data_IF_556845985881
#
_entry.id   IF_556845985881
#
_cell.length_a   1.000
_cell.length_b   1.000
_cell.length_c   1.000
_cell.angle_alpha   90.00
_cell.angle_beta   90.00
_cell.angle_gamma   90.00
#
_symmetry.space_group_name_H-M   'P 1'
#
loop_
_entity.id
_entity.type
_entity.pdbx_description
1 polymer ?
#
# COMPACT_ATOMS: atom_id res chain seq x y z
N UNK A 1 -3.78 -13.61 -77.59
CA UNK A 1 -3.72 -14.69 -76.36
C UNK A 1 -2.70 -15.19 -75.92
N UNK A 2 -2.82 -15.84 -74.85
CA UNK A 2 -2.12 -16.59 -73.83
C UNK A 2 -0.56 -15.82 -73.64
N UNK A 3 -0.30 -15.60 -72.60
CA UNK A 3 0.99 -16.32 -71.32
C UNK A 3 1.28 -17.68 -71.54
N UNK A 4 2.57 -17.99 -70.98
CA UNK A 4 2.64 -18.20 -69.74
C UNK A 4 4.68 -17.80 -69.34
N UNK A 5 4.84 -16.94 -68.06
CA UNK A 5 5.73 -17.44 -66.85
C UNK A 5 6.76 -18.53 -67.21
N UNK A 6 7.87 -17.69 -66.47
CA UNK A 6 8.47 -18.70 -65.47
C UNK A 6 10.00 -17.90 -65.58
N UNK A 7 11.04 -17.73 -64.23
CA UNK A 7 11.01 -17.61 -62.97
C UNK A 7 12.42 -17.94 -62.78
N UNK A 8 12.69 -16.99 -61.52
CA UNK A 8 13.98 -16.77 -60.34
C UNK A 8 15.43 -16.21 -61.36
N UNK A 9 16.00 -15.18 -60.51
CA UNK A 9 16.47 -14.72 -59.39
C UNK A 9 16.97 -13.81 -59.26
N UNK A 10 17.32 -12.78 -58.03
CA UNK A 10 18.47 -12.06 -57.71
C UNK A 10 18.41 -11.78 -56.26
N UNK A 11 18.94 -12.83 -55.62
CA UNK A 11 19.46 -11.91 -53.62
C UNK A 11 20.87 -11.33 -54.18
N UNK A 12 20.69 -10.36 -52.69
CA UNK A 12 21.79 -9.29 -52.41
C UNK A 12 21.27 -7.89 -52.79
N UNK A 13 20.84 -6.68 -51.95
CA UNK A 13 21.41 -6.77 -50.70
C UNK A 13 20.99 -6.05 -49.93
N UNK A 14 20.45 -5.18 -48.96
CA UNK A 14 20.38 -4.04 -48.71
C UNK A 14 19.96 -3.56 -46.92
N UNK A 15 21.20 -3.65 -46.32
CA UNK A 15 21.26 -2.94 -45.25
C UNK A 15 20.13 -2.92 -44.48
N UNK A 16 20.48 -4.21 -43.23
CA UNK A 16 19.96 -4.14 -42.06
C UNK A 16 20.32 -2.93 -41.03
N UNK A 17 19.04 -1.80 -41.42
CA UNK A 17 19.38 -0.52 -40.26
C UNK A 17 19.29 -1.48 -38.62
N UNK A 18 20.81 -1.27 -38.33
CA UNK A 18 20.50 -2.05 -36.99
C UNK A 18 20.07 -0.79 -35.72
N UNK A 19 18.52 -0.84 -35.63
CA UNK A 19 18.21 0.17 -34.66
C UNK A 19 18.30 -0.33 -33.48
N UNK A 20 19.82 -0.25 -32.81
CA UNK A 20 20.23 -0.36 -31.80
C UNK A 20 19.08 0.67 -30.38
N UNK A 21 18.17 0.13 -29.86
CA UNK A 21 17.38 0.90 -29.05
C UNK A 21 18.61 0.84 -27.62
N UNK A 22 18.79 2.24 -27.84
CA UNK A 22 19.15 1.95 -26.51
C UNK A 22 18.54 1.92 -25.61
N UNK A 23 18.35 1.01 -24.40
CA UNK A 23 17.82 0.30 -23.34
C UNK A 23 19.24 1.15 -22.22
N UNK A 24 18.68 2.18 -21.79
CA UNK A 24 18.62 3.20 -20.95
C UNK A 24 18.32 2.10 -19.66
N UNK A 25 19.18 1.95 -18.93
CA UNK A 25 18.60 1.46 -17.28
C UNK A 25 17.81 2.89 -16.87
N UNK A 26 16.71 2.38 -16.63
CA UNK A 26 15.63 3.51 -16.14
C UNK A 26 16.37 2.86 -14.74
N UNK A 27 16.78 4.14 -13.99
CA UNK A 27 17.22 4.50 -12.76
C UNK A 27 16.37 4.58 -12.16
N UNK A 28 14.73 3.87 -11.87
CA UNK A 28 14.09 4.28 -10.67
C UNK A 28 14.86 4.77 -9.41
N UNK A 29 14.81 5.87 -9.43
CA UNK A 29 15.30 6.08 -8.00
C UNK A 29 14.87 5.96 -6.88
N UNK A 30 15.47 5.39 -5.75
CA UNK A 30 15.00 3.95 -4.89
C UNK A 30 14.25 4.95 -4.02
N UNK A 31 13.14 4.31 -4.16
CA UNK A 31 11.70 5.15 -3.11
C UNK A 31 12.41 4.81 -1.87
N UNK A 32 12.28 6.65 -1.43
CA UNK A 32 13.52 6.79 -0.20
C UNK A 32 12.15 5.77 0.93
N UNK A 33 12.73 5.13 2.15
CA UNK A 33 12.62 4.23 3.54
C UNK A 33 11.66 4.89 3.54
N UNK A 34 10.27 4.76 3.48
CA UNK A 34 9.49 4.94 4.42
C UNK A 34 9.96 4.89 5.63
N UNK A 35 10.05 5.84 6.98
CA UNK A 35 10.00 5.44 8.17
C UNK A 35 9.00 4.68 8.80
N UNK A 36 9.01 3.40 9.38
CA UNK A 36 8.08 2.67 10.00
C UNK A 36 8.03 2.25 11.48
N UNK A 37 6.49 2.55 11.97
CA UNK A 37 6.84 2.72 13.41
C UNK A 37 6.50 1.17 13.80
N UNK A 38 7.14 0.54 14.97
CA UNK A 38 6.63 -0.84 15.77
C UNK A 38 5.33 -0.53 16.27
N UNK A 39 4.19 -0.56 16.63
CA UNK A 39 2.95 -0.52 17.55
C UNK A 39 2.55 -1.34 18.37
N UNK A 40 2.29 -1.38 19.67
CA UNK A 40 1.32 -2.42 20.50
C UNK A 40 0.78 -1.44 21.29
N UNK A 41 -0.94 -1.84 21.66
CA UNK A 41 -1.68 -1.44 21.99
C UNK A 41 -2.74 -2.51 21.44
N UNK A 42 -3.78 -2.09 22.72
CA UNK A 42 -5.41 -2.77 22.50
C UNK A 42 -6.12 -2.25 21.46
N UNK A 43 -6.32 -2.41 20.81
CA UNK A 43 -8.21 -2.39 19.99
C UNK A 43 -9.08 -1.74 20.73
N UNK A 44 -9.70 -0.61 20.50
CA UNK A 44 -10.75 0.08 21.10
C UNK A 44 -11.89 -0.19 20.28
N UNK A 45 -11.43 0.34 18.70
CA UNK A 45 -12.60 0.14 17.67
C UNK A 45 -11.97 0.24 16.14
N UNK A 46 -13.09 -0.87 15.37
CA UNK A 46 -12.84 -1.27 14.35
C UNK A 46 -13.91 -0.38 13.21
N UNK A 47 -14.08 0.05 12.76
CA UNK A 47 -14.93 0.85 11.67
C UNK A 47 -14.54 1.03 10.29
N UNK A 48 -15.94 0.92 9.10
CA UNK A 48 -15.59 1.53 8.22
C UNK A 48 -15.81 2.23 7.98
N UNK A 49 -15.23 3.56 6.82
CA UNK A 49 -15.36 4.57 6.29
C UNK A 49 -15.42 4.64 5.11
N UNK A 50 -16.46 4.62 4.26
CA UNK A 50 -16.64 5.29 2.65
C UNK A 50 -16.41 6.62 2.23
N UNK A 51 -15.44 6.67 1.33
CA UNK A 51 -15.04 7.71 0.64
C UNK A 51 -15.42 7.79 -0.50
N UNK A 52 -16.16 8.60 -0.87
CA UNK A 52 -16.70 9.17 -2.15
C UNK A 52 -15.69 9.75 -3.39
N UNK A 53 -15.47 9.22 -4.61
CA UNK A 53 -14.39 9.56 -5.46
C UNK A 53 -15.31 11.02 -6.41
N UNK A 54 -15.05 11.79 -7.43
CA UNK A 54 -15.18 12.69 -8.54
C UNK A 54 -15.58 11.65 -9.24
N UNK A 55 -17.18 11.30 -9.67
CA UNK A 55 -18.04 10.58 -10.34
C UNK A 55 -17.20 10.65 -12.01
N UNK A 56 -17.16 11.48 -12.63
CA UNK A 56 -16.33 12.14 -13.78
C UNK A 56 -15.08 11.23 -14.07
N UNK A 57 -14.08 11.74 -12.94
CA UNK A 57 -13.12 11.33 -13.19
C UNK A 57 -12.51 10.06 -12.61
N UNK A 58 -12.78 9.67 -11.46
CA UNK A 58 -13.15 7.82 -11.33
C UNK A 58 -13.24 7.47 -12.76
N UNK A 59 -14.60 7.43 -13.34
CA UNK A 59 -15.19 7.16 -14.63
C UNK A 59 -14.13 6.69 -15.83
N UNK A 60 -13.75 8.10 -16.02
CA UNK A 60 -12.45 8.40 -17.17
C UNK A 60 -10.98 7.63 -17.24
N UNK A 61 -11.09 7.36 -15.56
CA UNK A 61 -9.90 6.43 -15.46
C UNK A 61 -10.12 5.05 -15.26
N UNK A 62 -11.69 4.49 -15.41
CA UNK A 62 -12.13 3.03 -15.43
C UNK A 62 -11.53 2.83 -13.78
N UNK A 63 -12.04 3.50 -13.02
CA UNK A 63 -11.71 2.80 -11.54
C UNK A 63 -12.37 3.14 -10.71
N UNK A 64 -13.28 2.33 -9.24
CA UNK A 64 -13.96 2.64 -8.95
C UNK A 64 -14.93 4.06 -8.03
N UNK A 65 -15.68 4.29 -8.40
CA UNK A 65 -16.66 5.64 -7.86
C UNK A 65 -16.18 5.92 -6.22
N UNK A 66 -15.81 4.79 -5.51
CA UNK A 66 -15.52 4.81 -3.76
C UNK A 66 -14.64 3.97 -3.77
N UNK A 67 -14.07 4.09 -2.33
CA UNK A 67 -13.02 3.26 -1.70
C UNK A 67 -13.72 3.34 -0.24
N UNK A 68 -13.46 2.08 0.47
CA UNK A 68 -13.79 1.79 1.52
C UNK A 68 -12.48 1.50 2.44
N UNK A 69 -12.47 2.42 3.70
CA UNK A 69 -11.23 2.15 4.66
C UNK A 69 -11.64 1.54 5.68
N UNK A 70 -10.88 0.65 6.21
CA UNK A 70 -10.67 0.27 7.35
C UNK A 70 -10.30 1.05 9.00
N UNK A 71 -10.60 1.92 9.25
CA UNK A 71 -10.00 2.53 10.39
C UNK A 71 -10.20 2.01 11.85
N UNK A 72 -8.91 1.68 12.13
CA UNK A 72 -8.41 0.76 13.63
C UNK A 72 -7.98 1.87 14.86
N UNK A 73 -8.91 1.94 15.53
CA UNK A 73 -8.51 3.02 16.66
C UNK A 73 -7.86 2.30 18.07
N UNK A 74 -6.85 2.32 18.02
CA UNK A 74 -5.60 1.60 19.31
C UNK A 74 -5.31 2.41 20.56
N UNK A 75 -5.68 2.06 22.02
CA UNK A 75 -4.64 2.52 22.68
C UNK A 75 -3.40 2.06 23.02
N UNK A 76 -2.65 2.63 22.23
CA UNK A 76 -1.13 2.61 21.96
C UNK A 76 -0.11 2.34 23.21
N UNK A 77 -0.13 1.66 23.55
CA UNK A 77 1.14 1.35 24.63
C UNK A 77 2.36 1.64 24.44
N UNK A 78 2.79 1.11 23.47
CA UNK A 78 4.33 1.44 22.94
C UNK A 78 4.53 1.51 21.42
N UNK A 79 5.00 2.43 21.34
CA UNK A 79 5.65 2.83 19.63
C UNK A 79 7.07 3.15 19.55
N UNK A 80 7.55 2.68 18.62
CA UNK A 80 9.02 2.38 18.74
C UNK A 80 9.23 2.85 16.87
N UNK A 81 10.70 3.36 16.92
CA UNK A 81 10.95 3.47 15.43
C UNK A 81 11.82 2.52 14.64
N UNK A 82 11.10 2.20 13.54
CA UNK A 82 11.79 0.88 12.60
C UNK A 82 12.38 1.90 11.29
N UNK A 83 13.61 1.50 10.92
CA UNK A 83 14.29 2.00 9.63
C UNK A 83 15.74 3.09 10.44
N UNK A 84 15.83 3.77 9.14
CA UNK A 84 16.48 4.98 9.44
C UNK A 84 16.20 6.23 9.05
N UNK A 85 15.56 7.31 9.50
CA UNK A 85 15.08 8.53 8.76
C UNK A 85 13.85 9.06 7.92
N UNK A 86 12.86 9.89 8.35
CA UNK A 86 11.81 9.92 7.55
C UNK A 86 10.82 10.87 8.44
N UNK A 87 9.54 10.92 7.85
CA UNK A 87 8.43 12.00 8.36
C UNK A 87 7.52 11.47 9.57
N UNK A 88 8.26 10.65 9.52
CA UNK A 88 7.22 9.49 10.69
C UNK A 88 7.35 9.72 12.22
N UNK A 89 6.86 10.50 12.80
CA UNK A 89 6.78 10.56 13.89
C UNK A 89 6.08 9.57 14.72
N UNK A 90 6.92 8.31 15.21
CA UNK A 90 6.41 7.27 16.06
C UNK A 90 5.82 7.64 17.40
N UNK A 91 6.12 8.88 18.20
CA UNK A 91 5.72 9.45 19.08
C UNK A 91 4.17 10.12 19.35
N UNK A 92 3.65 10.42 18.35
CA UNK A 92 2.76 11.05 18.04
C UNK A 92 1.62 9.86 18.20
N UNK A 93 2.15 8.55 18.11
CA UNK A 93 0.73 7.40 17.99
C UNK A 93 0.79 6.93 19.15
N UNK A 94 1.60 7.35 20.40
CA UNK A 94 0.99 6.98 21.71
C UNK A 94 -0.27 7.22 22.68
N UNK A 95 -1.10 6.13 23.04
CA UNK A 95 -2.52 6.56 23.60
C UNK A 95 -3.59 6.69 22.36
N UNK A 96 -4.97 6.90 22.51
CA UNK A 96 -5.60 6.68 21.45
C UNK A 96 -5.14 7.47 20.12
N UNK A 97 -4.75 6.40 18.79
CA UNK A 97 -4.56 7.04 17.54
C UNK A 97 -5.82 5.94 16.83
N UNK A 98 -5.87 6.44 15.36
CA UNK A 98 -6.96 5.51 14.66
C UNK A 98 -5.93 5.16 13.50
N UNK A 99 -5.59 4.32 13.04
CA UNK A 99 -5.03 3.96 12.21
C UNK A 99 -5.92 3.16 10.63
N UNK A 100 -5.14 3.40 9.66
CA UNK A 100 -6.19 2.65 8.49
C UNK A 100 -5.41 0.93 7.94
N UNK A 101 -6.46 0.14 7.79
CA UNK A 101 -5.99 -0.98 7.34
C UNK A 101 -5.02 -1.42 6.28
N UNK A 102 -4.01 -1.65 5.86
CA UNK A 102 -3.48 -1.90 4.52
C UNK A 102 -4.24 -3.04 3.49
N UNK A 103 -4.86 -2.65 2.48
CA UNK A 103 -6.13 -3.65 1.91
C UNK A 103 -5.85 -5.23 2.04
N UNK A 104 -7.10 -5.79 1.75
CA UNK A 104 -7.10 -7.30 1.86
C UNK A 104 -7.90 -7.86 2.76
N UNK A 105 -7.45 -7.03 4.31
CA UNK A 105 -7.65 -8.04 5.95
C UNK A 105 -8.80 -7.34 6.26
N UNK A 106 -9.94 -6.71 6.07
CA UNK A 106 -10.80 -5.67 6.50
C UNK A 106 -12.05 -6.78 7.12
N UNK A 107 -12.41 -7.94 6.69
CA UNK A 107 -13.20 -8.27 7.13
C UNK A 107 -12.89 -9.37 8.21
N UNK A 108 -11.35 -9.92 8.12
CA UNK A 108 -11.30 -10.84 9.14
C UNK A 108 -10.76 -10.00 10.43
N UNK A 109 -10.41 -8.65 10.07
CA UNK A 109 -10.12 -7.87 11.45
C UNK A 109 -11.13 -7.30 12.35
N UNK A 110 -12.22 -6.86 11.42
CA UNK A 110 -13.19 -6.30 12.30
C UNK A 110 -14.42 -7.51 13.03
N UNK A 111 -14.28 -8.60 13.03
CA UNK A 111 -14.92 -9.59 13.31
C UNK A 111 -14.30 -10.73 14.83
N UNK A 112 -13.17 -10.06 15.02
CA UNK A 112 -12.28 -10.69 16.38
C UNK A 112 -11.43 -10.42 17.03
N UNK A 113 -11.64 -8.94 16.91
CA UNK A 113 -9.80 -8.02 17.50
C UNK A 113 -10.50 -6.57 18.59
N UNK A 114 -11.67 -6.83 18.65
CA UNK A 114 -12.09 -5.96 19.60
C UNK A 114 -11.58 -6.17 21.23
N UNK A 115 -10.84 -4.97 21.88
CA UNK A 115 -10.22 -5.26 23.22
C UNK A 115 -9.25 -6.61 22.87
N UNK A 116 -8.75 -7.09 21.82
CA UNK A 116 -7.40 -7.77 21.44
C UNK A 116 -6.15 -6.72 21.61
N UNK A 117 -4.90 -6.99 22.41
CA UNK A 117 -3.98 -6.46 22.28
C UNK A 117 -2.74 -7.32 20.80
N UNK A 118 -2.88 -6.04 20.26
CA UNK A 118 -2.15 -6.17 18.87
C UNK A 118 -0.64 -5.58 19.13
N UNK A 119 0.00 -6.15 18.36
CA UNK A 119 1.75 -5.87 17.74
C UNK A 119 1.62 -5.60 16.44
N UNK A 120 1.81 -4.44 15.44
CA UNK A 120 1.96 -4.26 13.89
C UNK A 120 2.92 -3.39 13.65
N UNK A 121 3.32 -3.19 12.47
CA UNK A 121 4.31 -2.11 11.98
C UNK A 121 3.01 -0.94 11.36
N UNK A 122 3.23 0.69 11.29
CA UNK A 122 2.67 0.92 10.78
C UNK A 122 3.53 2.51 10.30
N UNK A 123 3.16 2.32 8.89
CA UNK A 123 3.44 3.36 7.81
C UNK A 123 2.51 4.30 7.93
N UNK A 124 3.39 5.62 7.65
CA UNK A 124 2.71 6.99 6.76
C UNK A 124 2.61 6.62 5.39
N UNK A 125 1.91 5.79 4.80
CA UNK A 125 1.16 6.41 3.15
C UNK A 125 0.31 6.56 2.63
N UNK A 126 0.16 6.55 1.63
CA UNK A 126 -1.44 7.48 0.70
C UNK A 126 -1.55 7.06 -0.14
N UNK A 127 -2.27 6.90 -0.88
CA UNK A 127 -3.09 7.22 -2.65
C UNK A 127 -3.18 8.45 -2.67
N UNK A 128 -3.59 9.20 -3.96
CA UNK A 128 -4.09 10.25 -4.73
C UNK A 128 -5.28 10.68 -3.92
N UNK A 129 -5.37 10.23 -3.17
CA UNK A 129 -6.98 10.83 -2.10
C UNK A 129 -6.63 10.70 -0.36
N UNK A 130 -5.52 10.13 0.42
CA UNK A 130 -5.34 10.61 1.42
C UNK A 130 -3.68 10.06 2.22
N UNK A 131 -3.52 10.69 2.83
CA UNK A 131 -2.44 10.08 3.82
C UNK A 131 -2.86 9.88 4.98
N UNK A 132 -2.42 8.59 5.89
CA UNK A 132 -2.48 8.25 6.60
C UNK A 132 -1.63 7.28 7.59
N UNK A 133 -2.29 6.37 8.64
CA UNK A 133 -1.34 5.83 8.83
C UNK A 133 -1.90 4.29 8.71
N UNK A 134 -1.20 3.57 8.13
CA UNK A 134 -0.85 2.19 7.49
C UNK A 134 -0.83 0.92 8.56
N UNK A 135 -1.31 0.50 9.01
CA UNK A 135 -0.96 -0.53 9.88
C UNK A 135 -1.34 -2.26 8.70
N UNK A 136 -0.14 -2.70 8.86
CA UNK A 136 0.46 -4.21 8.50
C UNK A 136 1.22 -5.08 9.11
N UNK A 137 1.80 -6.17 8.75
CA UNK A 137 2.22 -7.35 9.94
C UNK A 137 1.80 -7.27 10.65
N UNK A 138 0.68 -7.06 11.24
CA UNK A 138 -0.17 -7.25 12.80
C UNK A 138 -0.43 -9.14 13.21
N UNK A 139 0.22 -8.70 14.34
CA UNK A 139 0.42 -9.79 15.23
C UNK A 139 -0.81 -10.11 16.63
N UNK A 140 -1.55 -10.83 16.25
CA UNK A 140 -3.00 -10.82 17.64
C UNK A 140 -2.00 -11.21 19.23
N UNK A 141 -1.73 -10.88 20.05
CA UNK A 141 -0.86 -11.05 21.55
C UNK A 141 -1.94 -11.76 22.15
N UNK A 142 -1.37 -12.24 23.09
CA UNK A 142 -2.03 -12.47 24.37
C UNK A 142 -2.87 -11.16 25.58
N UNK A 143 -3.58 -11.56 25.66
CA UNK A 143 -4.52 -10.21 26.46
C UNK A 143 -3.39 -9.28 27.73
N UNK A 144 -2.45 -9.69 28.39
CA UNK A 144 -1.95 -9.26 29.16
C UNK A 144 -0.41 -8.17 28.66
N UNK A 145 -0.17 -9.00 27.45
CA UNK A 145 0.94 -8.04 26.85
C UNK A 145 1.20 -6.86 26.26
N UNK A 146 -0.16 -6.35 26.47
CA UNK A 146 0.06 -4.85 26.28
C UNK A 146 -0.07 -3.59 27.61
N UNK A 147 -0.25 -4.96 29.07
CA UNK A 147 -0.35 -4.35 30.45
C UNK A 147 -2.16 -3.97 30.50
N UNK A 148 -2.06 -3.91 31.56
CA UNK A 148 -3.49 -3.24 31.71
C UNK A 148 -3.48 -1.71 31.56
N UNK A 149 -4.15 -1.64 30.82
CA UNK A 149 -4.79 -0.37 30.39
C UNK A 149 -5.11 0.54 31.53
N UNK A 150 -4.98 0.95 32.95
CA UNK A 150 -5.35 1.30 34.03
C UNK A 150 -6.56 1.98 33.83
N UNK A 151 -7.45 1.59 34.53
CA UNK A 151 -8.90 2.65 34.92
C UNK A 151 -8.47 3.69 35.52
#
# INVERSE_FOLDING_TARGET
>A
MQQPKCRFGLHLGIVSALFMAMVTPAHAAPAQAHEECAVTGVVQDVSVRTVERDKEWAKSWGIAGSIDYVDVTMAVSESVEQGAGGINNCADKLGDHTFQLREGSAWYFRLRNDGKCLKAMSQVSGDEFGIGDYLYDIEVLEDDACGTVGN
#
